data_IF_686430323078
#
_entry.id   IF_686430323078
#
_cell.length_a   1.000
_cell.length_b   1.000
_cell.length_c   1.000
_cell.angle_alpha   90.00
_cell.angle_beta   90.00
_cell.angle_gamma   90.00
#
_symmetry.space_group_name_H-M   'P 1'
#
loop_
_entity.id
_entity.type
_entity.pdbx_description
1 polymer ?
#
# COMPACT_ATOMS: atom_id res chain seq x y z
N UNK A 1 -3.42 -39.97 -34.45
CA UNK A 1 -2.89 -38.96 -33.63
C UNK A 1 -3.29 -38.22 -33.13
N UNK A 2 -2.88 -37.90 -31.47
CA UNK A 2 -4.21 -37.07 -31.17
C UNK A 2 -2.97 -35.57 -30.85
N UNK A 3 -4.07 -34.42 -30.40
CA UNK A 3 -3.79 -33.23 -30.00
C UNK A 3 -4.04 -33.13 -28.87
N UNK A 4 -3.23 -32.77 -27.66
CA UNK A 4 -3.66 -32.38 -26.88
C UNK A 4 -3.15 -30.74 -26.63
N UNK A 5 -4.15 -30.25 -26.00
CA UNK A 5 -3.61 -28.54 -25.22
C UNK A 5 -5.29 -28.26 -24.75
N UNK A 6 -5.81 -28.69 -23.36
CA UNK A 6 -6.88 -27.75 -23.09
C UNK A 6 -6.61 -27.82 -21.41
N UNK A 7 -5.90 -26.93 -21.06
CA UNK A 7 -5.55 -26.55 -19.43
C UNK A 7 -5.06 -25.48 -19.48
N UNK A 8 -5.84 -24.56 -19.76
CA UNK A 8 -5.94 -23.31 -19.03
C UNK A 8 -7.54 -22.88 -18.44
N UNK A 9 -8.37 -23.40 -17.60
CA UNK A 9 -9.07 -23.03 -16.55
C UNK A 9 -8.65 -23.03 -15.17
N UNK A 10 -7.36 -23.75 -14.70
CA UNK A 10 -6.73 -24.31 -13.33
C UNK A 10 -5.93 -23.43 -12.97
N UNK A 11 -5.35 -22.43 -14.04
CA UNK A 11 -4.59 -21.32 -13.00
C UNK A 11 -5.67 -20.06 -12.38
N UNK A 12 -6.65 -19.57 -13.19
CA UNK A 12 -7.27 -18.61 -12.40
C UNK A 12 -8.40 -19.39 -11.28
N UNK A 13 -8.70 -20.43 -11.19
CA UNK A 13 -8.94 -20.83 -9.55
C UNK A 13 -7.30 -20.48 -8.52
N UNK A 14 -6.51 -20.89 -8.35
CA UNK A 14 -5.32 -20.65 -7.68
C UNK A 14 -4.89 -19.28 -7.28
N UNK A 15 -5.28 -18.22 -8.62
CA UNK A 15 -5.20 -16.73 -8.10
C UNK A 15 -6.32 -16.62 -7.45
N UNK A 16 -7.04 -16.84 -7.29
CA UNK A 16 -8.27 -16.45 -6.57
C UNK A 16 -8.17 -16.82 -5.00
N UNK A 17 -7.25 -18.05 -4.73
CA UNK A 17 -7.04 -18.51 -3.14
C UNK A 17 -5.97 -17.14 -2.77
N UNK A 18 -5.15 -17.28 -3.68
CA UNK A 18 -4.66 -15.56 -2.46
C UNK A 18 -5.24 -14.11 -2.60
N UNK A 19 -5.90 -13.84 -3.67
CA UNK A 19 -6.80 -12.73 -3.52
C UNK A 19 -7.75 -12.98 -2.15
N UNK A 20 -8.42 -14.15 -2.35
CA UNK A 20 -8.61 -14.09 -0.91
C UNK A 20 -8.32 -14.07 0.06
N UNK A 21 -6.86 -14.68 0.12
CA UNK A 21 -6.17 -14.18 1.44
C UNK A 21 -5.47 -13.14 2.22
N UNK A 22 -5.99 -11.92 0.83
CA UNK A 22 -5.80 -10.16 0.91
C UNK A 22 -6.94 -9.42 1.37
N UNK A 23 -8.28 -10.81 1.54
CA UNK A 23 -9.53 -9.87 2.01
C UNK A 23 -10.49 -11.15 2.48
N UNK A 24 -10.29 -11.76 3.80
CA UNK A 24 -10.74 -12.70 3.91
C UNK A 24 -12.53 -12.27 3.90
N UNK A 25 -13.34 -13.66 3.40
CA UNK A 25 -14.60 -13.27 3.20
C UNK A 25 -15.66 -12.85 4.02
N UNK A 26 -15.01 -12.18 5.24
CA UNK A 26 -15.65 -11.66 6.32
C UNK A 26 -15.48 -10.38 6.29
N UNK A 27 -14.64 -10.07 5.47
CA UNK A 27 -14.02 -8.19 5.18
C UNK A 27 -14.95 -7.77 3.46
N UNK A 28 -15.92 -9.05 2.74
CA UNK A 28 -16.68 -8.77 1.67
C UNK A 28 -17.63 -7.45 1.50
N UNK A 29 -17.66 -6.79 2.98
CA UNK A 29 -19.11 -5.86 2.65
C UNK A 29 -18.91 -4.28 3.17
N UNK A 30 -17.48 -3.86 2.33
CA UNK A 30 -17.23 -2.03 3.14
C UNK A 30 -17.48 -1.60 1.49
N UNK A 31 -17.35 -2.33 0.61
CA UNK A 31 -18.83 -1.64 -0.68
C UNK A 31 -20.09 -1.70 -0.15
N UNK A 32 -20.47 -1.38 1.03
CA UNK A 32 -22.12 -1.30 0.99
C UNK A 32 -22.70 -0.96 -0.12
N UNK A 33 -23.35 -2.13 -0.92
CA UNK A 33 -23.68 -1.91 -1.91
C UNK A 33 -23.31 -1.99 -3.43
N UNK A 34 -23.65 -1.99 -4.83
CA UNK A 34 -22.83 -1.87 -5.69
C UNK A 34 -23.39 -0.04 -6.04
N UNK A 35 -21.52 0.26 -5.99
CA UNK A 35 -21.33 1.70 -5.71
C UNK A 35 -22.17 2.03 -7.36
N UNK A 36 -23.16 3.44 -7.15
CA UNK A 36 -23.35 3.85 -8.11
C UNK A 36 -22.42 4.24 -9.61
N UNK A 37 -23.85 3.83 -10.42
CA UNK A 37 -22.33 3.48 -11.97
C UNK A 37 -21.52 4.86 -12.19
N UNK A 38 -22.32 6.22 -11.98
CA UNK A 38 -21.44 7.46 -11.99
C UNK A 38 -19.94 7.38 -11.44
N UNK A 39 -20.32 6.97 -10.28
CA UNK A 39 -18.86 6.81 -9.06
C UNK A 39 -18.23 5.38 -9.86
N UNK A 40 -18.82 4.64 -9.99
CA UNK A 40 -17.67 3.70 -10.81
C UNK A 40 -17.53 4.07 -12.16
N UNK A 41 -17.85 4.44 -12.91
CA UNK A 41 -17.19 5.00 -14.07
C UNK A 41 -15.88 6.01 -13.84
N UNK A 42 -16.26 7.06 -12.44
CA UNK A 42 -15.32 7.91 -12.28
C UNK A 42 -14.17 7.31 -11.57
N UNK A 43 -14.41 6.13 -10.54
CA UNK A 43 -13.22 5.36 -10.34
C UNK A 43 -12.55 4.91 -11.22
N UNK A 44 -12.98 3.98 -12.53
CA UNK A 44 -12.28 3.61 -13.33
C UNK A 44 -11.54 4.50 -14.83
N UNK A 45 -12.19 5.65 -14.87
CA UNK A 45 -11.88 6.69 -15.86
C UNK A 45 -10.32 7.72 -14.58
N UNK A 46 -10.20 7.45 -13.78
CA UNK A 46 -8.98 8.12 -12.42
C UNK A 46 -7.80 7.56 -12.89
N UNK A 47 -8.43 5.95 -12.69
CA UNK A 47 -7.20 4.83 -12.70
C UNK A 47 -6.79 4.17 -13.82
N UNK A 48 -7.18 4.97 -15.07
CA UNK A 48 -7.08 4.73 -16.61
C UNK A 48 -6.30 5.95 -16.86
N UNK A 49 -6.39 7.10 -16.13
CA UNK A 49 -5.75 8.25 -16.26
C UNK A 49 -4.53 8.57 -15.85
N UNK A 50 -3.17 9.34 -16.42
CA UNK A 50 -2.15 9.52 -15.92
C UNK A 50 -2.53 9.96 -14.17
N UNK A 51 -1.36 9.85 -12.87
CA UNK A 51 -1.53 10.53 -11.62
C UNK A 51 -1.47 12.22 -11.96
N UNK A 52 -2.36 12.63 -10.86
CA UNK A 52 -2.14 14.32 -10.78
C UNK A 52 -0.90 14.66 -10.40
N UNK A 53 -0.28 15.60 -10.99
CA UNK A 53 0.97 16.20 -10.97
C UNK A 53 0.97 16.89 -9.64
N UNK A 54 -0.30 17.22 -9.10
CA UNK A 54 -0.41 18.30 -7.98
C UNK A 54 -1.13 17.32 -6.84
N UNK A 55 -0.57 17.30 -5.56
CA UNK A 55 -1.32 16.78 -4.16
C UNK A 55 -1.97 17.83 -3.70
N UNK A 56 -3.26 18.27 -3.84
CA UNK A 56 -4.23 19.37 -3.54
C UNK A 56 -4.69 19.00 -2.05
N UNK A 57 -5.06 20.25 -1.09
CA UNK A 57 -5.84 19.73 -0.02
C UNK A 57 -6.86 18.76 0.05
N UNK A 58 -7.97 18.36 -0.97
CA UNK A 58 -8.20 17.18 -0.40
C UNK A 58 -7.58 16.06 -0.80
N UNK A 59 -6.74 15.50 -1.15
CA UNK A 59 -5.86 14.42 -1.71
C UNK A 59 -4.56 14.55 0.12
N UNK A 60 -4.35 15.29 0.65
CA UNK A 60 -3.95 15.90 2.04
C UNK A 60 -4.75 14.69 2.93
N UNK A 61 -6.04 15.74 2.83
CA UNK A 61 -7.17 15.52 3.70
C UNK A 61 -7.77 13.83 3.82
N UNK A 62 -7.71 13.58 2.06
CA UNK A 62 -7.50 11.62 2.50
C UNK A 62 -6.72 11.33 3.04
N UNK A 63 -5.20 11.41 2.53
CA UNK A 63 -4.33 10.85 2.79
C UNK A 63 -3.79 10.50 4.23
N UNK A 64 -4.13 11.68 5.10
CA UNK A 64 -4.58 11.71 6.86
C UNK A 64 -5.65 10.69 7.17
N UNK A 65 -6.18 10.47 6.64
CA UNK A 65 -7.22 9.85 7.22
C UNK A 65 -7.04 8.19 6.71
N UNK A 66 -6.06 7.85 5.83
CA UNK A 66 -5.60 6.27 5.42
C UNK A 66 -5.48 5.52 6.49
N UNK A 67 -6.07 4.33 5.93
CA UNK A 67 -5.76 2.87 6.83
C UNK A 67 -5.16 2.13 6.65
N UNK A 68 -3.72 2.15 6.85
CA UNK A 68 -2.49 0.99 6.60
C UNK A 68 -3.06 -0.18 6.96
N UNK A 69 -3.05 -1.50 6.34
CA UNK A 69 -2.75 -2.68 6.60
C UNK A 69 -1.45 -3.36 6.61
N UNK A 70 -1.39 -4.79 6.52
CA UNK A 70 -0.57 -5.52 6.04
C UNK A 70 -0.71 -6.60 5.26
N UNK A 71 -0.08 -6.92 4.11
CA UNK A 71 -0.15 -8.15 2.66
C UNK A 71 0.44 -9.25 3.45
N UNK A 72 0.10 -9.70 3.48
CA UNK A 72 0.49 -11.24 3.90
C UNK A 72 1.14 -12.53 2.58
N UNK A 73 1.33 -11.59 1.59
CA UNK A 73 2.15 -11.85 0.56
C UNK A 73 3.81 -12.08 1.03
N UNK A 74 4.24 -13.26 1.04
CA UNK A 74 5.15 -13.65 1.32
C UNK A 74 6.15 -12.89 2.68
N UNK A 75 7.17 -12.45 2.62
CA UNK A 75 7.51 -11.64 3.71
C UNK A 75 6.52 -11.04 4.00
N UNK A 76 5.51 -10.34 3.47
CA UNK A 76 4.38 -9.58 3.46
C UNK A 76 5.27 -8.04 3.58
N UNK A 77 4.56 -7.02 3.74
CA UNK A 77 4.35 -5.69 3.48
C UNK A 77 3.21 -4.76 3.62
N UNK A 78 3.30 -3.12 4.56
CA UNK A 78 2.90 -2.45 4.43
C UNK A 78 1.77 -2.36 3.01
N UNK A 79 0.22 -1.54 3.30
CA UNK A 79 -0.86 -1.71 1.68
C UNK A 79 -1.17 -0.28 2.62
N UNK A 80 -2.06 0.26 1.45
CA UNK A 80 -3.14 0.70 2.37
C UNK A 80 -4.34 -0.32 1.92
N UNK A 81 -5.17 0.00 3.11
CA UNK A 81 -6.66 -1.30 3.17
C UNK A 81 -7.03 -1.24 2.16
N UNK A 82 -7.50 -2.21 1.13
CA UNK A 82 -8.39 -2.09 0.09
C UNK A 82 -10.01 -2.26 0.56
N UNK A 83 -9.99 -3.12 1.38
CA UNK A 83 -12.01 -2.81 2.03
C UNK A 83 -12.19 -1.93 2.45
N UNK A 84 -11.00 -1.35 3.41
CA UNK A 84 -11.68 0.00 4.39
C UNK A 84 -10.14 0.98 4.21
N UNK A 85 -10.05 1.24 3.39
CA UNK A 85 -9.13 2.73 2.92
C UNK A 85 -9.24 3.85 3.97
N UNK A 86 -10.47 4.12 4.15
CA UNK A 86 -10.80 5.10 5.16
C UNK A 86 -10.94 5.06 6.76
N UNK A 87 -11.32 3.87 6.90
CA UNK A 87 -11.65 2.78 8.32
C UNK A 87 -13.02 2.01 8.02
N UNK A 88 -13.35 1.73 9.11
CA UNK A 88 -15.05 1.29 9.51
C UNK A 88 -15.78 2.28 8.56
N UNK A 89 -16.67 1.61 8.45
CA UNK A 89 -18.10 2.47 7.11
C UNK A 89 -18.14 2.35 6.17
N UNK A 90 -18.80 2.80 5.58
CA UNK A 90 -19.09 3.55 4.28
C UNK A 90 -17.70 4.64 4.03
N UNK A 91 -17.08 4.02 3.15
CA UNK A 91 -15.69 4.73 2.63
C UNK A 91 -16.04 5.80 1.46
N UNK A 92 -16.76 6.04 0.96
CA UNK A 92 -17.58 6.61 -0.24
C UNK A 92 -18.15 8.14 0.74
N UNK A 93 -18.81 7.72 1.79
CA UNK A 93 -19.58 8.86 2.36
C UNK A 93 -18.22 9.36 3.41
N UNK A 94 -17.71 8.72 3.87
CA UNK A 94 -15.68 8.91 4.59
C UNK A 94 -15.03 10.07 3.98
N UNK A 95 -15.07 9.53 2.63
CA UNK A 95 -14.16 10.37 1.39
C UNK A 95 -14.94 11.89 1.23
N UNK A 96 -16.40 11.43 1.24
CA UNK A 96 -17.28 13.40 1.35
C UNK A 96 -16.83 14.03 2.11
N UNK A 97 -17.33 13.70 3.81
CA UNK A 97 -17.07 14.17 4.53
C UNK A 97 -15.68 14.56 4.36
N UNK A 98 -14.24 13.93 4.46
CA UNK A 98 -13.19 13.85 4.68
C UNK A 98 -12.43 15.18 3.76
N UNK A 99 -13.47 15.59 2.29
CA UNK A 99 -13.19 16.91 1.69
C UNK A 99 -13.88 17.82 1.40
N UNK A 100 -15.12 17.74 2.51
CA UNK A 100 -16.39 18.97 2.75
C UNK A 100 -17.15 18.58 1.63
N UNK A 101 -17.34 17.87 0.69
CA UNK A 101 -18.41 17.79 -0.33
C UNK A 101 -20.00 16.69 -0.56
N UNK A 102 -20.58 17.17 -0.91
CA UNK A 102 -22.21 16.10 -1.53
C UNK A 102 -21.40 15.87 -2.83
N UNK A 103 -20.71 15.56 -3.63
CA UNK A 103 -20.76 15.63 -4.81
C UNK A 103 -19.49 13.73 -4.52
N UNK A 104 -20.18 12.77 -4.83
CA UNK A 104 -20.06 11.34 -4.58
C UNK A 104 -18.70 10.75 -5.56
N UNK A 105 -18.97 11.22 -7.03
CA UNK A 105 -18.25 10.71 -7.91
C UNK A 105 -16.85 11.67 -7.92
N UNK A 106 -16.93 13.12 -7.68
CA UNK A 106 -15.86 13.97 -7.03
C UNK A 106 -15.09 13.30 -5.80
N UNK A 107 -16.17 12.66 -4.67
CA UNK A 107 -14.55 12.37 -3.65
C UNK A 107 -13.94 10.68 -4.11
N UNK A 108 -15.03 10.24 -4.59
CA UNK A 108 -14.48 8.97 -5.46
C UNK A 108 -13.20 9.09 -6.27
N UNK A 109 -13.09 10.49 -7.35
CA UNK A 109 -12.14 10.48 -8.12
C UNK A 109 -11.01 11.11 -7.15
N UNK A 110 -11.03 11.61 -5.57
CA UNK A 110 -10.05 12.57 -4.83
C UNK A 110 -9.66 11.17 -4.36
N UNK A 111 -10.52 10.65 -3.72
CA UNK A 111 -9.67 9.05 -3.32
C UNK A 111 -8.97 8.35 -3.94
N UNK A 112 -9.07 7.82 -5.00
CA UNK A 112 -8.65 7.23 -6.00
C UNK A 112 -7.06 8.04 -6.40
N UNK A 113 -6.75 9.27 -6.76
CA UNK A 113 -5.73 10.25 -6.88
C UNK A 113 -5.02 10.07 -5.44
N UNK A 114 -5.47 10.24 -4.57
CA UNK A 114 -5.02 10.40 -3.10
C UNK A 114 -4.25 9.19 -2.77
N UNK A 115 -4.88 8.04 -3.25
CA UNK A 115 -4.45 6.42 -2.84
C UNK A 115 -2.84 6.18 -4.26
N UNK A 116 -2.85 6.60 -5.62
CA UNK A 116 -2.23 6.95 -6.47
C UNK A 116 -0.98 7.53 -6.23
N UNK A 117 -1.19 9.05 -5.60
CA UNK A 117 -0.14 9.99 -4.69
C UNK A 117 0.29 9.26 -3.43
N UNK A 118 -0.35 8.29 -2.81
CA UNK A 118 0.79 7.74 -1.45
C UNK A 118 2.03 7.40 -1.49
N UNK A 119 2.57 7.19 -2.53
CA UNK A 119 4.04 6.44 -2.96
C UNK A 119 4.87 7.57 -3.06
N UNK A 120 4.41 8.96 -3.97
CA UNK A 120 4.91 9.94 -4.19
C UNK A 120 5.18 11.02 -3.08
N UNK A 121 3.76 11.00 -1.93
CA UNK A 121 4.07 11.58 -0.80
C UNK A 121 4.66 10.86 0.20
N UNK A 122 5.12 9.95 0.20
CA UNK A 122 6.28 8.91 1.18
C UNK A 122 7.66 9.69 0.44
N UNK A 123 7.70 9.70 -0.40
CA UNK A 123 8.99 10.42 -0.83
C UNK A 123 8.94 11.60 -0.62
N UNK A 124 8.18 13.35 -0.66
CA UNK A 124 8.22 14.51 -0.92
C UNK A 124 7.91 14.65 0.54
N UNK A 125 7.33 14.24 1.37
CA UNK A 125 6.80 14.48 2.98
C UNK A 125 8.30 13.87 3.65
N UNK A 126 8.05 14.84 4.81
CA UNK A 126 9.02 14.55 6.13
C UNK A 126 7.92 14.09 7.31
N UNK A 127 8.21 13.28 8.18
CA UNK A 127 8.26 13.15 9.98
C UNK A 127 9.17 13.33 10.24
N UNK A 128 9.56 13.96 11.40
CA UNK A 128 10.68 13.64 12.44
C UNK A 128 11.04 12.39 13.38
N UNK A 129 12.12 12.08 13.55
CA UNK A 129 12.33 11.06 14.61
C UNK A 129 11.45 11.42 16.18
N UNK A 130 10.18 10.43 16.74
CA UNK A 130 9.84 11.05 17.65
C UNK A 130 8.36 10.09 17.79
N UNK A 131 7.71 10.15 19.29
CA UNK A 131 6.43 9.70 19.92
C UNK A 131 5.41 9.94 19.07
N UNK A 132 4.64 9.30 18.75
CA UNK A 132 3.29 9.82 17.95
C UNK A 132 2.30 9.19 18.49
N UNK A 133 1.14 9.42 18.24
CA UNK A 133 0.06 8.88 18.34
C UNK A 133 -0.35 7.77 17.59
N UNK A 134 -0.64 6.30 18.02
CA UNK A 134 -1.14 5.10 17.34
C UNK A 134 -2.19 4.25 17.79
N UNK A 135 -3.46 4.93 17.97
CA UNK A 135 -4.33 3.91 18.51
C UNK A 135 -3.87 4.12 20.29
N UNK A 136 -3.93 3.02 21.23
CA UNK A 136 -3.89 3.19 22.54
C UNK A 136 -2.30 3.42 22.90
N UNK A 137 -1.40 2.66 22.09
CA UNK A 137 -0.03 3.18 22.36
C UNK A 137 0.67 3.96 21.38
N UNK A 138 1.55 4.81 21.92
CA UNK A 138 2.24 5.71 21.14
C UNK A 138 3.11 4.97 20.05
N UNK A 139 3.55 5.36 19.08
CA UNK A 139 4.63 4.37 18.55
C UNK A 139 5.61 5.32 17.66
N UNK A 140 7.36 4.59 18.13
CA UNK A 140 8.24 5.48 18.20
C UNK A 140 9.29 5.44 16.81
N UNK A 141 8.42 6.56 15.99
CA UNK A 141 9.15 7.05 14.69
C UNK A 141 10.41 7.31 14.78
N UNK A 142 10.99 6.56 13.64
CA UNK A 142 12.57 6.81 13.64
C UNK A 142 13.37 7.19 12.00
N UNK A 143 14.41 7.55 12.21
CA UNK A 143 15.15 8.10 10.70
C UNK A 143 15.35 6.19 9.55
N UNK A 144 15.40 5.47 10.29
CA UNK A 144 15.61 4.35 10.18
C UNK A 144 14.25 3.86 9.23
N UNK A 145 13.43 3.70 10.06
CA UNK A 145 11.59 4.04 9.74
C UNK A 145 11.36 4.49 7.97
N UNK A 146 12.04 5.97 8.77
CA UNK A 146 11.56 7.08 7.30
C UNK A 146 12.56 6.55 6.16
N UNK A 147 13.98 5.86 6.33
CA UNK A 147 14.29 5.38 5.11
C UNK A 147 13.91 4.18 4.70
N UNK A 148 13.48 3.44 5.31
CA UNK A 148 12.83 2.13 4.55
C UNK A 148 11.60 2.69 3.72
N UNK A 149 10.50 3.53 4.79
CA UNK A 149 9.21 3.87 3.93
C UNK A 149 9.86 4.48 2.67
N UNK A 150 10.49 5.08 2.33
CA UNK A 150 11.10 5.45 1.08
C UNK A 150 12.24 4.52 0.00
N UNK A 151 12.73 3.51 0.83
CA UNK A 151 12.83 2.44 0.13
C UNK A 151 11.64 1.05 -0.39
N UNK A 152 10.85 1.72 -0.38
CA UNK A 152 9.64 0.44 -0.53
C UNK A 152 9.45 -0.13 -2.21
N UNK A 153 9.66 -0.74 -2.47
CA UNK A 153 8.79 -1.10 -4.01
C UNK A 153 7.65 -1.09 -4.00
N UNK A 154 6.76 -0.08 -4.85
CA UNK A 154 5.35 -0.54 -4.90
C UNK A 154 4.44 -0.99 -6.15
N UNK A 155 3.78 -2.28 -5.63
CA UNK A 155 3.22 -2.45 -7.02
C UNK A 155 1.89 -1.34 -7.65
N UNK A 156 2.06 -1.67 -9.19
CA UNK A 156 0.90 -1.15 -9.70
C UNK A 156 -0.39 -1.77 -9.59
N UNK A 157 -1.38 -1.01 -9.80
CA UNK A 157 -2.98 -2.02 -9.66
C UNK A 157 -2.53 -3.95 -10.41
N UNK A 158 -2.24 -3.45 -11.73
CA UNK A 158 -1.95 -4.60 -12.78
C UNK A 158 -1.15 -5.65 -11.96
N UNK A 159 -0.26 -5.32 -11.18
CA UNK A 159 0.77 -6.12 -10.06
C UNK A 159 -0.19 -6.86 -9.31
N UNK A 160 -0.93 -6.79 -8.74
CA UNK A 160 -1.38 -7.01 -7.45
C UNK A 160 -2.27 -8.27 -8.13
N UNK A 161 -2.40 -8.71 -9.06
CA UNK A 161 -2.58 -9.85 -9.48
C UNK A 161 -4.38 -10.27 -8.77
N UNK A 162 -5.04 -9.26 -8.59
CA UNK A 162 -6.91 -9.43 -8.55
C UNK A 162 -7.23 -9.22 -10.58
N UNK A 163 -6.50 -8.94 -11.31
CA UNK A 163 -6.82 -8.85 -12.60
C UNK A 163 -6.86 -6.97 -12.69
N UNK A 164 -8.07 -6.68 -13.01
CA UNK A 164 -8.66 -5.06 -13.42
C UNK A 164 -8.87 -4.42 -12.15
N UNK A 165 -9.02 -3.08 -12.17
CA UNK A 165 -9.81 -2.25 -11.34
C UNK A 165 -11.08 -2.65 -10.69
N UNK A 166 -11.85 -3.04 -11.91
CA UNK A 166 -13.40 -3.91 -12.15
C UNK A 166 -13.38 -5.20 -11.10
N UNK A 167 -12.27 -5.59 -10.95
CA UNK A 167 -12.18 -7.16 -10.34
C UNK A 167 -12.35 -7.15 -8.58
N UNK A 168 -11.73 -5.35 -8.50
CA UNK A 168 -11.19 -5.28 -7.16
C UNK A 168 -12.82 -5.20 -6.55
N UNK A 169 -13.47 -4.21 -7.77
CA UNK A 169 -14.73 -3.31 -7.05
C UNK A 169 -15.93 -4.28 -7.29
N UNK A 170 -15.49 -6.01 -8.01
CA UNK A 170 -16.69 -6.89 -7.85
C UNK A 170 -16.49 -7.22 -7.14
N UNK A 171 -15.17 -7.47 -5.89
CA UNK A 171 -15.32 -8.27 -4.61
C UNK A 171 -15.35 -7.18 -3.20
N UNK A 172 -15.84 -6.12 -3.88
CA UNK A 172 -16.06 -5.07 -2.75
C UNK A 172 -14.84 -4.32 -1.93
N UNK A 173 -13.76 -4.41 -2.95
CA UNK A 173 -13.14 -3.66 -2.71
C UNK A 173 -12.36 -3.12 -3.26
N UNK A 174 -11.54 -1.63 -3.11
CA UNK A 174 -11.58 -0.53 -3.50
C UNK A 174 -9.48 -1.02 -4.29
N UNK A 175 -9.83 -0.29 -5.07
CA UNK A 175 -8.30 -0.79 -6.06
C UNK A 175 -7.08 0.58 -5.25
N UNK A 176 -6.29 0.04 -4.44
CA UNK A 176 -5.48 0.51 -3.75
C UNK A 176 -3.88 0.56 -4.17
N UNK A 177 -3.13 1.05 -3.72
CA UNK A 177 -1.55 0.32 -3.86
C UNK A 177 -0.63 -0.66 -2.72
N UNK A 178 -0.52 -1.40 -2.75
CA UNK A 178 0.08 -2.00 -2.29
C UNK A 178 2.41 -2.28 -2.11
N UNK A 179 2.96 -2.05 -1.14
CA UNK A 179 3.85 -2.21 -1.29
C UNK A 179 4.36 -4.11 -1.72
N UNK A 180 5.46 -4.52 -2.63
CA UNK A 180 5.81 -5.51 -3.00
C UNK A 180 6.03 -6.27 -1.81
N UNK A 181 4.92 -7.37 -1.37
CA UNK A 181 5.17 -8.44 -0.08
C UNK A 181 6.54 -9.29 -0.55
N UNK A 182 6.82 -9.80 -1.94
CA UNK A 182 7.54 -10.66 -2.18
C UNK A 182 8.98 -9.81 -1.99
N UNK A 183 9.03 -8.31 -2.42
CA UNK A 183 10.33 -7.98 -2.73
C UNK A 183 10.21 -6.28 -2.69
N UNK A 184 9.82 -5.89 -0.69
CA UNK A 184 9.83 -4.92 -0.39
C UNK A 184 10.78 -3.46 -0.49
N UNK A 185 11.75 -3.83 -0.89
CA UNK A 185 12.80 -3.13 -0.50
C UNK A 185 14.01 -2.90 -1.75
N UNK A 186 13.22 -3.67 -3.07
CA UNK A 186 14.24 -4.06 -4.10
C UNK A 186 14.04 -5.06 -4.81
N UNK A 187 14.71 -5.59 -5.42
CA UNK A 187 14.94 -6.76 -6.87
C UNK A 187 15.06 -7.98 -5.92
N UNK A 188 15.76 -8.06 -4.95
CA UNK A 188 16.05 -9.62 -3.89
C UNK A 188 14.98 -10.10 -3.42
N UNK A 189 15.14 -11.25 -2.84
CA UNK A 189 13.81 -11.96 -2.17
C UNK A 189 14.74 -11.93 -0.68
N UNK A 190 15.80 -12.10 -0.71
CA UNK A 190 16.47 -11.51 0.80
C UNK A 190 15.81 -10.29 1.33
N UNK A 191 14.99 -9.89 2.00
CA UNK A 191 14.74 -8.65 2.38
C UNK A 191 15.40 -7.50 3.32
N UNK A 192 16.05 -8.56 4.30
CA UNK A 192 16.58 -8.01 5.12
C UNK A 192 18.41 -7.87 5.08
N UNK A 193 18.36 -8.20 3.72
CA UNK A 193 19.93 -7.99 3.16
C UNK A 193 20.06 -6.47 2.73
N UNK A 194 18.89 -6.50 1.71
CA UNK A 194 18.28 -5.52 1.12
C UNK A 194 17.83 -3.86 2.10
N UNK A 195 17.27 -4.53 3.22
CA UNK A 195 17.36 -3.71 4.35
C UNK A 195 18.39 -2.74 4.90
N UNK A 196 19.59 -3.89 5.16
CA UNK A 196 20.90 -3.51 5.55
C UNK A 196 21.62 -2.60 4.50
N UNK A 197 21.38 -3.26 3.13
CA UNK A 197 22.31 -1.92 1.86
C UNK A 197 21.56 -0.63 2.47
N UNK A 198 19.94 -0.36 2.32
CA UNK A 198 19.58 0.99 2.51
C UNK A 198 19.39 1.67 3.74
N UNK A 199 19.91 0.79 4.83
CA UNK A 199 20.37 1.56 6.03
C UNK A 199 21.65 1.68 6.18
N UNK A 200 22.62 1.71 5.00
CA UNK A 200 24.41 1.55 5.06
C UNK A 200 24.68 0.98 6.34
N UNK A 201 24.29 -0.67 6.67
CA UNK A 201 24.54 -1.18 8.05
C UNK A 201 25.78 -2.20 7.44
N UNK A 202 26.48 -3.11 8.63
CA UNK A 202 27.13 -3.82 7.93
C UNK A 202 27.13 -5.28 7.14
N UNK A 203 27.61 -5.69 5.75
CA UNK A 203 27.58 -6.51 5.05
C UNK A 203 28.49 -7.67 4.54
N UNK A 204 28.16 -8.60 4.53
CA UNK A 204 29.24 -9.99 4.25
C UNK A 204 29.54 -10.51 2.98
N UNK A 205 30.27 -10.21 2.55
CA UNK A 205 30.39 -10.53 1.10
C UNK A 205 30.82 -12.15 0.87
N UNK A 206 30.33 -13.42 0.54
CA UNK A 206 30.61 -14.51 0.37
C UNK A 206 31.39 -15.13 -0.59
N UNK A 207 32.01 -16.10 -0.82
CA UNK A 207 32.55 -16.16 -1.89
C UNK A 207 32.18 -15.96 -3.41
N UNK A 208 30.81 -16.57 -3.43
CA UNK A 208 30.13 -16.98 -4.69
C UNK A 208 29.55 -15.48 -4.98
N UNK A 209 29.88 -14.42 -4.09
CA UNK A 209 29.63 -12.69 -4.21
C UNK A 209 28.22 -12.56 -3.77
N UNK A 210 27.19 -13.41 -2.93
CA UNK A 210 25.95 -13.15 -2.20
C UNK A 210 26.30 -12.33 -1.58
N UNK A 211 25.37 -11.78 -0.37
CA UNK A 211 25.64 -10.80 0.60
C UNK A 211 24.91 -11.16 1.71
N UNK A 212 25.45 -11.09 2.95
CA UNK A 212 24.99 -11.93 4.14
C UNK A 212 24.77 -10.65 5.00
N UNK A 213 24.07 -11.48 5.97
CA UNK A 213 24.01 -10.00 7.51
C UNK A 213 24.55 -11.28 8.26
N UNK A 214 24.30 -10.90 9.54
CA UNK A 214 24.74 -11.59 11.30
C UNK A 214 23.19 -12.42 11.50
N UNK A 215 23.27 -13.35 11.91
CA UNK A 215 22.03 -13.71 12.13
C UNK A 215 20.92 -12.40 13.68
N UNK A 216 21.62 -11.95 14.28
CA UNK A 216 21.63 -11.01 14.99
C UNK A 216 20.68 -9.84 14.67
N UNK A 217 21.57 -9.54 13.64
CA UNK A 217 21.38 -8.27 12.43
C UNK A 217 20.39 -8.78 11.55
N UNK A 218 19.61 -10.07 11.82
CA UNK A 218 18.68 -10.05 10.63
C UNK A 218 17.58 -9.84 11.57
N UNK A 219 17.78 -10.29 12.53
CA UNK A 219 16.27 -10.69 13.66
C UNK A 219 16.50 -9.11 14.51
N UNK A 220 17.04 -8.17 14.17
CA UNK A 220 16.68 -6.85 14.18
C UNK A 220 16.03 -6.44 12.89
N UNK A 221 16.39 -6.49 12.29
CA UNK A 221 15.38 -6.45 10.74
C UNK A 221 14.46 -6.71 10.74
N UNK A 222 14.45 -8.02 11.26
CA UNK A 222 12.42 -8.34 11.02
C UNK A 222 12.01 -8.06 11.93
N UNK A 223 12.13 -7.41 13.01
CA UNK A 223 11.15 -6.48 13.64
C UNK A 223 10.93 -5.26 13.29
N UNK A 224 12.58 -4.59 12.68
CA UNK A 224 11.97 -3.48 11.93
C UNK A 224 11.20 -3.21 10.86
N UNK A 225 11.43 -4.72 9.90
CA UNK A 225 10.21 -4.37 8.73
C UNK A 225 8.76 -4.61 9.81
N UNK A 226 8.18 -5.38 10.18
CA UNK A 226 7.08 -5.55 10.87
C UNK A 226 6.62 -3.90 11.00
N UNK A 227 7.75 -3.19 11.87
CA UNK A 227 7.56 -1.67 12.09
C UNK A 227 6.89 -1.12 11.11
N UNK A 228 7.34 -1.00 9.81
CA UNK A 228 6.70 -0.47 8.43
C UNK A 228 5.65 -0.37 8.40
N UNK A 229 4.35 -1.38 9.16
CA UNK A 229 3.12 -0.95 9.07
C UNK A 229 2.67 0.18 10.13
N UNK A 230 3.19 0.30 11.31
CA UNK A 230 2.67 1.27 11.88
C UNK A 230 3.16 2.45 11.61
N UNK A 231 4.76 2.41 11.46
CA UNK A 231 5.69 3.45 10.82
C UNK A 231 4.80 4.28 9.56
N UNK A 232 4.10 3.56 8.67
CA UNK A 232 3.34 4.15 7.46
C UNK A 232 2.18 4.85 7.70
N UNK A 233 1.78 4.14 8.81
CA UNK A 233 0.49 4.87 9.50
C UNK A 233 0.23 6.05 10.02
N UNK A 234 1.54 5.93 10.98
CA UNK A 234 1.77 7.35 11.63
C UNK A 234 2.51 8.51 10.56
N UNK A 235 3.21 8.18 9.60
CA UNK A 235 3.50 8.67 8.71
C UNK A 235 2.82 9.69 7.83
N UNK A 236 1.47 8.96 7.79
CA UNK A 236 0.07 9.63 6.78
C UNK A 236 -0.48 10.36 7.60
N UNK A 237 -0.77 9.78 8.56
CA UNK A 237 -1.54 11.03 9.64
C UNK A 237 -0.71 12.46 10.00
N UNK A 238 1.10 12.48 9.89
CA UNK A 238 1.89 13.06 10.61
C UNK A 238 2.64 13.96 9.21
N UNK A 239 3.13 13.36 8.57
CA UNK A 239 4.14 14.00 7.54
C UNK A 239 3.55 14.89 7.51
N UNK A 240 4.50 16.09 7.54
CA UNK A 240 4.63 17.22 6.86
C UNK A 240 5.14 17.84 4.98
N UNK A 241 4.47 18.08 4.12
CA UNK A 241 5.18 18.06 2.68
C UNK A 241 6.64 18.95 3.04
N UNK A 242 7.64 18.68 2.49
CA UNK A 242 9.00 19.55 2.49
C UNK A 242 8.82 20.67 1.79
N UNK A 243 9.28 21.65 2.33
CA UNK A 243 9.26 22.98 1.48
C UNK A 243 10.18 22.92 0.36
N UNK A 244 10.01 22.90 -1.23
CA UNK A 244 11.08 23.35 -2.22
C UNK A 244 12.02 24.37 -1.39
N UNK A 245 13.23 23.88 -0.77
CA UNK A 245 14.29 24.82 -0.72
C UNK A 245 14.75 24.66 -2.47
N UNK A 246 14.44 26.26 -2.58
CA UNK A 246 15.33 26.48 -3.97
C UNK A 246 16.74 26.54 -4.48
#
# INVERSE_FOLDING_TARGET
MPSLIAALPFRRRLLRLAGALLCPPTLARAAGGTLPAAVRRRILATLDAPPPEVLNVHHLALLRQFRIGWSPVESGAPMLNPAQPLGPGDTLALAMQAIASKDAPLAAQRLMEAALLLPHFVQMANLKPGSYANGKVPFTFTTRHLQLLRQQSWLSLEMLGMGSAEDYLAEGCWPTPAVDGKRPYGNFTNYTVEMAQALGLPLHRQADGSLTITPTLRTELEGLHQQTMPALQVFVRQAGLMRNTP
#
